data_IF_777282915290
#
_entry.id   IF_777282915290
#
_cell.length_a   1.000
_cell.length_b   1.000
_cell.length_c   1.000
_cell.angle_alpha   90.00
_cell.angle_beta   90.00
_cell.angle_gamma   90.00
#
_symmetry.space_group_name_H-M   'P 1'
#
loop_
_entity.id
_entity.type
_entity.pdbx_description
1 polymer ?
#
# COMPACT_ATOMS: atom_id res chain seq x y z
N UNK A 1 8.65 14.88 -31.22
CA UNK A 1 8.55 13.59 -30.42
C UNK A 1 9.50 13.52 -29.41
N UNK A 2 9.14 12.95 -28.21
CA UNK A 2 10.35 12.78 -27.57
C UNK A 2 10.48 11.64 -27.11
N UNK A 3 11.75 10.84 -26.11
CA UNK A 3 12.35 9.69 -26.58
C UNK A 3 12.66 9.29 -24.84
N UNK A 4 12.10 8.45 -24.79
CA UNK A 4 12.56 7.75 -22.99
C UNK A 4 12.76 6.30 -23.33
N UNK A 5 13.63 5.95 -22.70
CA UNK A 5 13.53 4.62 -22.31
C UNK A 5 12.10 3.82 -21.80
N UNK A 6 11.67 4.36 -20.59
CA UNK A 6 10.63 4.27 -19.92
C UNK A 6 9.81 5.12 -19.58
N UNK A 7 8.43 4.90 -20.12
CA UNK A 7 7.12 5.54 -19.46
C UNK A 7 6.04 4.79 -18.64
N UNK A 8 6.16 6.12 -17.58
CA UNK A 8 5.10 5.51 -16.40
C UNK A 8 3.94 6.23 -16.41
N UNK A 9 2.71 5.63 -16.25
CA UNK A 9 1.20 6.22 -16.30
C UNK A 9 1.41 6.28 -14.82
N UNK A 10 1.05 7.82 -14.42
CA UNK A 10 0.87 7.48 -12.71
C UNK A 10 2.20 8.10 -11.95
N UNK A 11 2.21 9.17 -11.50
CA UNK A 11 2.87 9.66 -10.54
C UNK A 11 2.85 9.83 -8.76
N UNK A 12 2.08 8.72 -8.56
CA UNK A 12 1.34 8.10 -7.58
C UNK A 12 2.79 7.73 -6.53
N UNK A 13 2.17 7.00 -4.86
CA UNK A 13 2.99 6.70 -4.40
C UNK A 13 3.68 5.06 -4.37
N UNK A 14 3.36 4.50 -5.70
CA UNK A 14 4.12 3.41 -6.71
C UNK A 14 4.89 4.24 -7.78
N UNK A 15 4.65 5.18 -8.79
CA UNK A 15 5.27 5.57 -9.77
C UNK A 15 6.10 6.14 -9.76
N UNK A 16 6.38 7.39 -8.71
CA UNK A 16 7.16 7.94 -8.23
C UNK A 16 8.42 6.76 -7.73
N UNK A 17 8.41 6.41 -6.65
CA UNK A 17 9.64 5.29 -6.61
C UNK A 17 10.53 4.51 -7.41
N UNK A 18 9.19 3.78 -8.53
CA UNK A 18 9.68 3.19 -9.35
C UNK A 18 10.28 3.98 -10.25
N UNK A 19 9.72 5.29 -11.09
CA UNK A 19 10.76 6.50 -11.42
C UNK A 19 12.10 6.39 -11.06
N UNK A 20 12.25 6.94 -9.68
CA UNK A 20 13.73 7.67 -9.09
C UNK A 20 14.19 6.15 -9.10
N UNK A 21 13.96 4.84 -8.93
CA UNK A 21 14.64 3.56 -9.18
C UNK A 21 15.15 3.65 -10.35
N UNK A 22 14.36 3.55 -11.43
CA UNK A 22 14.96 3.60 -12.85
C UNK A 22 15.99 4.38 -13.47
N UNK A 23 15.38 5.63 -13.10
CA UNK A 23 16.31 7.12 -13.28
C UNK A 23 18.01 6.73 -12.54
N UNK A 24 17.75 6.67 -11.27
CA UNK A 24 19.29 6.25 -10.86
C UNK A 24 20.30 5.18 -10.92
N UNK A 25 19.62 4.41 -11.92
CA UNK A 25 19.95 3.09 -12.24
C UNK A 25 20.34 3.85 -13.72
N UNK A 26 20.29 4.86 -14.26
CA UNK A 26 20.59 5.42 -16.05
C UNK A 26 19.77 5.07 -16.75
N UNK A 27 18.62 5.01 -16.30
CA UNK A 27 17.41 5.03 -17.60
C UNK A 27 16.55 5.81 -18.09
N UNK A 28 16.19 6.77 -19.08
CA UNK A 28 15.54 7.78 -18.93
C UNK A 28 14.63 7.06 -18.84
N UNK A 29 13.33 7.98 -18.03
CA UNK A 29 12.37 8.13 -17.57
C UNK A 29 11.14 9.35 -17.39
N UNK A 30 9.89 8.76 -18.37
CA UNK A 30 9.32 9.93 -17.82
C UNK A 30 7.87 9.62 -17.45
N UNK A 31 7.65 10.38 -16.68
CA UNK A 31 6.35 9.75 -15.54
C UNK A 31 5.35 10.57 -16.35
N UNK A 32 3.87 10.33 -16.50
CA UNK A 32 2.74 10.88 -16.68
C UNK A 32 1.72 11.27 -15.69
N UNK A 33 1.69 12.22 -14.93
CA UNK A 33 0.39 12.29 -14.25
C UNK A 33 -0.61 13.09 -14.43
N UNK A 34 -1.92 12.94 -14.42
CA UNK A 34 -3.02 13.86 -14.63
C UNK A 34 -3.48 14.66 -13.34
N UNK A 35 -2.98 14.51 -12.16
CA UNK A 35 -3.14 15.93 -11.14
C UNK A 35 -2.31 16.81 -11.71
N UNK A 36 -2.39 18.22 -11.60
CA UNK A 36 -1.27 19.51 -11.33
C UNK A 36 -0.57 19.08 -9.96
N UNK A 37 0.66 19.36 -10.23
CA UNK A 37 1.99 19.52 -8.97
C UNK A 37 1.48 20.24 -7.67
N UNK A 38 0.32 21.29 -7.81
CA UNK A 38 0.04 22.14 -6.79
C UNK A 38 -1.20 21.33 -5.85
N UNK A 39 -1.78 20.32 -6.90
CA UNK A 39 -2.75 19.41 -6.31
C UNK A 39 -1.90 18.69 -5.01
N UNK A 40 -1.08 17.79 -5.85
CA UNK A 40 -0.36 16.56 -5.29
C UNK A 40 0.32 17.24 -3.89
N UNK A 41 0.81 18.32 -3.64
CA UNK A 41 2.03 19.10 -3.08
C UNK A 41 0.96 19.77 -2.27
N UNK A 42 -0.42 19.58 -1.80
CA UNK A 42 -1.16 20.39 -1.06
C UNK A 42 -0.54 19.96 0.40
N UNK A 43 -0.56 20.74 1.05
CA UNK A 43 0.02 20.71 2.36
C UNK A 43 -1.07 19.99 3.20
N UNK A 44 -2.25 20.39 3.00
CA UNK A 44 -3.08 19.97 3.73
C UNK A 44 -3.87 18.45 4.50
N UNK A 45 -3.75 18.09 5.59
CA UNK A 45 -3.78 16.46 5.69
C UNK A 45 -5.32 16.34 4.93
N UNK A 46 -5.40 15.22 4.20
CA UNK A 46 -6.56 14.47 3.91
C UNK A 46 -6.69 13.30 4.11
N UNK A 47 -6.47 12.76 5.51
CA UNK A 47 -6.53 12.10 6.45
C UNK A 47 -6.19 10.77 5.92
N UNK A 48 -5.21 10.63 4.89
CA UNK A 48 -4.89 9.66 4.41
C UNK A 48 -3.51 9.06 5.15
N UNK A 49 -2.99 8.12 5.58
CA UNK A 49 -1.87 7.53 6.37
C UNK A 49 -1.45 6.31 5.49
N UNK A 50 -0.29 5.92 5.62
CA UNK A 50 0.29 4.61 5.18
C UNK A 50 1.22 3.73 5.98
N UNK A 51 0.98 2.24 6.36
CA UNK A 51 1.83 1.72 7.19
C UNK A 51 2.63 1.19 6.04
N UNK A 52 4.23 1.53 6.01
CA UNK A 52 5.68 1.50 5.60
C UNK A 52 6.28 0.40 6.30
N UNK A 53 5.98 -0.83 5.44
CA UNK A 53 6.62 -2.23 6.42
C UNK A 53 8.46 -1.59 6.24
N UNK A 54 9.10 -2.18 7.34
CA UNK A 54 10.95 -1.70 6.85
C UNK A 54 11.30 -2.49 6.20
N UNK A 55 11.10 -3.15 4.73
CA UNK A 55 11.30 -3.67 3.80
C UNK A 55 11.18 -2.38 3.05
N UNK A 56 10.34 -2.09 2.94
CA UNK A 56 9.52 -0.72 2.18
C UNK A 56 10.52 0.60 2.31
N UNK A 57 10.54 0.71 3.45
CA UNK A 57 11.39 1.96 4.48
C UNK A 57 13.40 1.45 3.91
N UNK A 58 13.78 0.64 3.75
CA UNK A 58 15.03 0.00 3.25
C UNK A 58 15.58 0.28 1.48
N UNK A 59 14.17 0.61 1.00
CA UNK A 59 13.76 0.93 -0.42
C UNK A 59 13.93 2.34 -0.31
N UNK A 60 12.98 3.08 0.35
CA UNK A 60 12.76 4.91 0.37
C UNK A 60 14.04 5.23 0.74
N UNK A 61 14.96 4.77 1.85
CA UNK A 61 16.06 4.95 2.19
C UNK A 61 17.54 4.96 1.09
N UNK A 62 17.07 3.50 0.35
CA UNK A 62 18.26 3.87 -0.93
C UNK A 62 18.17 4.80 -1.89
N UNK A 63 16.75 5.38 -2.01
CA UNK A 63 16.11 5.97 -3.05
C UNK A 63 16.29 7.94 -2.43
N UNK A 64 17.18 7.61 -1.12
CA UNK A 64 17.48 8.85 -0.55
C UNK A 64 15.85 9.65 -0.11
N UNK A 65 14.76 9.13 -0.26
CA UNK A 65 13.50 9.57 0.03
C UNK A 65 13.43 9.59 1.97
N UNK A 66 13.77 8.33 2.19
CA UNK A 66 13.48 8.02 3.85
C UNK A 66 14.08 9.30 4.92
N UNK A 67 15.43 10.12 4.47
CA UNK A 67 15.81 10.80 5.41
C UNK A 67 15.05 12.25 5.59
N UNK A 68 14.28 12.35 4.58
CA UNK A 68 12.98 13.45 4.27
C UNK A 68 11.81 12.86 5.21
N UNK A 69 11.79 11.48 5.09
CA UNK A 69 10.26 10.97 5.87
C UNK A 69 10.39 10.86 7.12
N UNK A 70 11.79 10.59 7.95
CA UNK A 70 11.67 10.03 8.95
C UNK A 70 11.17 11.21 10.29
N UNK A 71 10.88 12.42 10.32
CA UNK A 71 10.93 13.28 10.66
C UNK A 71 9.34 12.98 10.77
N UNK A 72 8.98 12.66 10.34
CA UNK A 72 6.98 12.68 9.97
C UNK A 72 6.37 11.22 10.03
N UNK A 73 7.58 10.06 10.50
CA UNK A 73 7.51 9.30 10.88
C UNK A 73 6.84 8.29 12.21
N UNK A 74 5.92 7.90 12.36
CA UNK A 74 5.26 7.23 13.72
C UNK A 74 6.25 5.74 13.57
N UNK A 75 7.07 5.18 14.42
CA UNK A 75 7.45 3.73 14.34
C UNK A 75 6.13 2.79 15.15
N UNK A 76 6.03 1.62 14.79
CA UNK A 76 5.20 0.89 15.43
C UNK A 76 5.60 0.04 16.16
N UNK A 77 6.24 0.04 17.41
CA UNK A 77 7.31 -0.64 18.08
C UNK A 77 6.57 -1.93 18.49
N UNK A 78 4.95 -2.26 18.66
CA UNK A 78 4.46 -3.09 19.18
C UNK A 78 3.07 -3.20 18.04
N UNK A 79 2.30 -4.48 17.66
CA UNK A 79 1.07 -4.77 17.10
C UNK A 79 0.25 -5.92 17.85
N UNK A 80 -0.87 -5.33 18.58
CA UNK A 80 -1.72 -6.04 19.35
C UNK A 80 -2.81 -6.81 18.36
N UNK A 81 -3.16 -8.05 17.98
CA UNK A 81 -4.65 -8.34 17.53
C UNK A 81 -4.90 -9.26 18.41
N UNK A 82 -6.70 -8.78 18.04
CA UNK A 82 -7.54 -9.23 19.51
C UNK A 82 -8.92 -9.47 18.21
N UNK A 83 -9.80 -10.25 18.94
CA UNK A 83 -10.84 -10.66 18.27
C UNK A 83 -12.09 -9.94 19.70
N UNK A 84 -13.12 -9.51 19.60
CA UNK A 84 -14.13 -9.21 20.09
C UNK A 84 -15.34 -8.66 19.32
N UNK A 85 -15.95 -7.59 20.19
CA UNK A 85 -17.15 -7.24 20.02
C UNK A 85 -17.10 -5.72 20.59
N UNK A 86 -18.14 -4.69 19.76
CA UNK A 86 -18.08 -3.93 20.40
C UNK A 86 -18.38 -3.43 21.76
N UNK A 87 -18.34 -2.09 22.91
CA UNK A 87 -18.65 -1.88 23.68
C UNK A 87 -18.17 -3.79 24.70
N UNK A 88 -17.42 -4.36 24.54
CA UNK A 88 -17.07 -5.39 25.09
C UNK A 88 -15.93 -5.11 25.13
N UNK A 89 -15.17 -6.17 26.70
CA UNK A 89 -13.77 -6.28 26.46
C UNK A 89 -13.61 -7.38 25.46
N UNK A 90 -12.45 -7.00 24.89
CA UNK A 90 -11.68 -7.61 23.89
C UNK A 90 -11.20 -9.19 24.41
N UNK A 91 -11.20 -9.83 23.75
CA UNK A 91 -10.50 -11.70 24.11
C UNK A 91 -9.62 -11.93 25.00
N UNK A 92 -9.20 -12.34 25.72
CA UNK A 92 -8.29 -12.84 26.87
C UNK A 92 -6.86 -13.43 25.96
N UNK A 93 -7.46 -14.04 24.93
CA UNK A 93 -6.15 -14.13 23.75
C UNK A 93 -6.32 -13.80 22.79
N UNK A 94 -4.89 -13.25 22.47
CA UNK A 94 -4.89 -12.10 21.95
C UNK A 94 -3.37 -12.40 20.82
N UNK A 95 -2.74 -12.43 20.08
CA UNK A 95 -1.62 -12.28 19.10
C UNK A 95 -0.88 -10.92 19.27
N UNK A 96 0.11 -10.75 20.37
CA UNK A 96 1.27 -9.69 20.33
C UNK A 96 2.26 -10.07 19.43
N UNK A 97 2.71 -8.98 18.93
CA UNK A 97 4.36 -8.48 17.93
C UNK A 97 4.66 -7.60 18.32
N UNK A 98 6.19 -8.08 18.94
CA UNK A 98 7.07 -6.99 19.10
C UNK A 98 7.86 -6.97 18.58
N UNK A 99 8.95 -5.40 18.11
CA UNK A 99 9.71 -5.46 17.12
C UNK A 99 11.07 -6.06 17.39
N UNK A 100 11.39 -5.74 19.00
CA UNK A 100 12.14 -6.61 19.52
C UNK A 100 12.57 -8.09 19.52
N UNK A 101 11.50 -8.87 19.29
CA UNK A 101 11.71 -10.40 19.01
C UNK A 101 12.34 -10.62 17.35
N UNK A 102 12.23 -9.87 16.55
CA UNK A 102 13.12 -10.14 15.50
C UNK A 102 13.97 -8.63 15.18
N UNK A 103 15.06 -8.54 16.28
CA UNK A 103 16.05 -7.66 16.85
C UNK A 103 16.00 -6.64 15.63
N UNK A 104 14.54 -5.91 15.71
CA UNK A 104 14.33 -4.48 14.95
C UNK A 104 13.90 -3.18 15.81
N UNK A 105 14.37 -2.06 16.09
CA UNK A 105 13.52 -1.38 16.54
C UNK A 105 12.28 -0.78 16.45
N UNK A 106 11.86 -1.11 15.14
CA UNK A 106 10.19 -1.21 14.70
C UNK A 106 9.53 -2.21 13.94
N UNK A 107 8.59 -2.23 13.78
CA UNK A 107 7.67 -3.33 12.56
C UNK A 107 7.44 -2.96 10.97
N UNK A 108 7.73 -1.11 11.26
CA UNK A 108 7.01 -0.55 10.02
C UNK A 108 6.75 0.80 10.89
N UNK A 109 6.26 1.80 10.44
CA UNK A 109 6.02 3.25 10.69
C UNK A 109 4.55 3.42 10.06
N UNK A 110 4.22 4.54 10.32
CA UNK A 110 2.83 5.53 10.13
C UNK A 110 3.40 6.53 9.51
N UNK A 111 3.08 7.05 8.16
CA UNK A 111 3.47 7.99 7.93
C UNK A 111 2.07 8.66 7.45
N UNK A 112 1.68 10.00 7.63
CA UNK A 112 1.06 10.76 6.12
C UNK A 112 0.74 10.71 5.19
N UNK A 113 0.28 10.43 3.99
CA UNK A 113 0.28 10.42 2.77
C UNK A 113 0.90 11.57 2.07
N UNK A 114 0.34 13.03 2.44
CA UNK A 114 1.06 13.98 2.01
C UNK A 114 2.67 14.03 2.10
N UNK A 115 3.01 13.81 3.33
CA UNK A 115 4.82 13.74 3.33
C UNK A 115 5.53 13.19 2.36
N UNK A 116 4.73 11.81 2.21
CA UNK A 116 5.43 11.02 1.24
C UNK A 116 5.32 11.27 -0.14
N UNK A 117 4.45 11.90 -0.84
CA UNK A 117 4.17 12.76 -1.72
C UNK A 117 5.19 13.37 -1.50
N UNK A 118 5.74 14.79 -0.86
CA UNK A 118 6.36 16.13 -0.83
C UNK A 118 7.53 15.55 -0.59
N UNK A 119 8.22 14.44 0.17
CA UNK A 119 9.51 13.81 -0.11
C UNK A 119 9.94 13.43 -1.89
N UNK A 120 8.77 12.23 -2.10
CA UNK A 120 8.93 11.90 -3.67
C UNK A 120 9.14 13.25 -4.59
N UNK A 121 8.36 13.85 -4.28
CA UNK A 121 8.80 15.48 -5.42
C UNK A 121 9.63 16.10 -5.09
N UNK A 122 10.33 16.22 -3.75
CA UNK A 122 11.31 16.86 -3.99
C UNK A 122 12.96 16.18 -4.51
N UNK A 123 12.97 14.75 -4.07
CA UNK A 123 13.84 13.48 -4.82
C UNK A 123 13.28 13.17 -6.38
N UNK A 124 12.38 13.86 -6.79
CA UNK A 124 12.04 14.21 -8.31
C UNK A 124 13.07 15.41 -9.04
N UNK A 125 12.84 16.10 -8.14
CA UNK A 125 13.34 17.87 -8.86
C UNK A 125 14.84 17.83 -8.91
N UNK A 126 15.56 16.80 -8.31
CA UNK A 126 17.12 16.86 -7.84
C UNK A 126 17.50 15.28 -9.37
N UNK A 127 16.44 14.53 -9.58
CA UNK A 127 16.60 13.43 -10.15
C UNK A 127 17.24 13.85 -11.74
N UNK A 128 18.19 13.22 -12.22
CA UNK A 128 18.73 13.09 -13.46
C UNK A 128 18.35 11.79 -14.17
N UNK A 129 17.70 12.13 -15.40
CA UNK A 129 17.31 10.67 -16.36
C UNK A 129 15.48 11.02 -15.77
N UNK A 130 14.88 11.69 -15.16
CA UNK A 130 13.55 11.70 -14.90
C UNK A 130 12.70 12.85 -14.97
N UNK A 131 12.00 12.80 -15.83
CA UNK A 131 10.99 13.81 -16.19
C UNK A 131 9.31 13.64 -15.65
N UNK A 132 8.82 14.64 -15.37
CA UNK A 132 7.96 14.86 -14.98
C UNK A 132 6.83 15.47 -16.01
N UNK A 133 5.45 15.09 -16.63
CA UNK A 133 4.65 15.23 -17.34
C UNK A 133 3.23 15.32 -16.70
N UNK A 134 2.94 16.60 -16.44
CA UNK A 134 1.75 16.76 -15.02
C UNK A 134 1.12 18.16 -15.74
N UNK A 135 0.12 18.31 -15.71
CA UNK A 135 -1.38 17.75 -15.65
C UNK A 135 -1.52 16.66 -17.20
N UNK A 136 -1.42 15.37 -17.09
CA UNK A 136 -1.41 14.71 -18.99
C UNK A 136 -1.99 13.31 -18.41
N UNK A 137 -2.53 12.76 -18.83
CA UNK A 137 -3.01 10.78 -19.20
C UNK A 137 -2.93 10.51 -20.39
N UNK A 138 -2.06 9.25 -20.17
CA UNK A 138 -2.18 8.44 -21.19
C UNK A 138 -2.83 8.21 -21.98
N UNK A 139 -3.44 8.78 -23.04
CA UNK A 139 -4.37 8.40 -24.22
C UNK A 139 -5.27 7.19 -24.88
N UNK A 140 -3.09 6.85 -25.30
CA UNK A 140 -3.32 5.53 -26.04
C UNK A 140 -1.58 5.19 -26.05
N UNK A 141 -1.82 3.57 -26.26
CA UNK A 141 -0.39 3.02 -26.26
C UNK A 141 -0.91 2.11 -27.59
N UNK A 142 0.55 2.03 -28.53
CA UNK A 142 0.24 1.68 -29.45
C UNK A 142 1.73 0.62 -29.40
N UNK A 143 2.12 -0.34 -30.06
CA UNK A 143 3.19 -1.37 -30.34
C UNK A 143 3.62 -1.25 -31.19
N UNK A 144 5.19 -1.21 -31.37
CA UNK A 144 5.79 -1.18 -32.74
C UNK A 144 6.64 -2.11 -32.54
N UNK A 145 7.55 -2.18 -33.28
CA UNK A 145 8.40 -3.09 -33.97
C UNK A 145 9.59 -3.12 -33.17
N UNK A 146 9.80 -1.45 -32.70
CA UNK A 146 10.98 -0.89 -32.34
C UNK A 146 10.53 -0.65 -30.75
N UNK A 147 9.58 -0.47 -30.16
CA UNK A 147 9.08 0.12 -29.03
C UNK A 147 7.70 0.64 -29.06
N UNK A 148 7.04 1.33 -27.97
CA UNK A 148 5.64 1.32 -27.59
C UNK A 148 5.05 2.69 -27.93
N UNK A 149 4.77 3.51 -28.97
CA UNK A 149 4.14 5.11 -28.72
C UNK A 149 3.54 5.41 -27.69
N UNK A 150 3.10 6.38 -27.02
CA UNK A 150 2.63 7.00 -25.63
C UNK A 150 1.87 7.95 -26.53
N UNK A 151 0.68 8.51 -26.73
CA UNK A 151 0.14 9.62 -26.99
C UNK A 151 -0.68 9.77 -25.75
N UNK A 152 -0.60 11.14 -25.35
CA UNK A 152 -1.02 11.92 -24.08
C UNK A 152 -2.16 12.62 -24.33
N UNK A 153 -3.06 12.71 -23.14
CA UNK A 153 -4.34 13.86 -23.67
C UNK A 153 -4.15 14.90 -24.25
N UNK A 154 -2.85 15.65 -23.88
CA UNK A 154 -2.43 16.78 -24.68
C UNK A 154 -1.71 16.94 -26.07
N UNK A 155 -2.26 15.37 -26.84
CA UNK A 155 -1.08 15.01 -28.00
C UNK A 155 -0.18 15.19 -28.10
N UNK A 156 0.62 15.33 -27.19
CA UNK A 156 2.10 14.83 -27.34
C UNK A 156 2.07 13.29 -27.31
N UNK A 157 3.56 12.76 -28.12
CA UNK A 157 3.74 11.95 -28.34
C UNK A 157 5.03 11.27 -27.34
N UNK A 158 5.32 10.34 -27.00
CA UNK A 158 6.30 10.12 -26.60
C UNK A 158 6.90 7.93 -27.10
N UNK A 159 7.95 8.20 -27.33
CA UNK A 159 8.31 6.64 -27.94
C UNK A 159 9.32 6.53 -26.75
N UNK A 160 9.27 4.66 -26.42
CA UNK A 160 9.36 3.77 -25.41
C UNK A 160 10.24 2.77 -25.96
N UNK A 161 11.21 2.30 -24.70
CA UNK A 161 11.05 0.57 -25.00
C UNK A 161 9.95 0.03 -24.53
N UNK A 162 9.29 0.80 -22.62
CA UNK A 162 7.97 -0.34 -22.43
C UNK A 162 7.09 1.52 -21.62
N UNK A 163 6.39 0.65 -21.82
CA UNK A 163 5.60 1.60 -20.79
C UNK A 163 4.61 0.84 -19.43
N UNK A 164 4.89 1.67 -18.43
CA UNK A 164 4.61 1.02 -17.40
C UNK A 164 2.66 1.32 -16.84
N UNK A 165 2.07 0.57 -16.49
CA UNK A 165 0.73 1.56 -15.62
C UNK A 165 1.09 1.11 -14.48
N UNK A 166 1.27 2.35 -13.72
CA UNK A 166 0.94 2.76 -12.10
C UNK A 166 -0.25 3.40 -12.10
N UNK A 167 -1.02 3.68 -13.27
CA UNK A 167 -2.59 4.59 -12.92
C UNK A 167 -3.68 4.01 -12.08
N UNK A 168 -3.90 3.35 -11.31
CA UNK A 168 -4.28 3.35 -10.39
C UNK A 168 -5.15 1.87 -11.00
N UNK A 169 -6.34 1.44 -9.86
CA UNK A 169 -7.42 0.21 -9.94
C UNK A 169 -8.34 0.11 -11.30
N UNK A 170 -8.13 1.26 -11.64
CA UNK A 170 -9.47 1.20 -12.94
C UNK A 170 -7.93 1.79 -14.44
N UNK A 171 -6.87 1.17 -14.25
CA UNK A 171 -5.92 1.32 -14.88
C UNK A 171 -6.65 1.11 -16.67
N UNK A 172 -6.12 2.56 -17.31
CA UNK A 172 -7.06 2.72 -18.72
C UNK A 172 -6.03 1.67 -19.66
N UNK A 173 -4.80 1.28 -19.12
CA UNK A 173 -3.49 1.23 -19.67
C UNK A 173 -3.64 -0.82 -20.32
N UNK A 174 -4.41 -1.43 -19.03
CA UNK A 174 -4.75 -2.79 -18.56
C UNK A 174 -6.27 -2.92 -19.47
N UNK A 175 -6.76 -1.93 -19.52
CA UNK A 175 -8.31 -2.47 -20.26
C UNK A 175 -7.95 -2.30 -22.02
N UNK A 176 -7.01 -1.19 -22.45
CA UNK A 176 -6.42 -1.16 -23.88
C UNK A 176 -5.63 -1.92 -23.84
N UNK A 177 -5.45 -2.76 -22.95
CA UNK A 177 -4.15 -4.18 -23.51
C UNK A 177 -4.87 -5.29 -23.40
N UNK A 178 -6.39 -5.30 -22.89
CA UNK A 178 -7.47 -6.71 -23.16
C UNK A 178 -6.87 -7.57 -21.96
N UNK A 179 -6.49 -7.26 -20.89
CA UNK A 179 -5.82 -7.92 -19.36
C UNK A 179 -7.06 -8.05 -18.57
N UNK A 180 -7.88 -9.05 -18.69
CA UNK A 180 -9.17 -8.75 -17.64
C UNK A 180 -8.12 -9.05 -16.06
N UNK A 181 -9.42 -8.85 -15.66
CA UNK A 181 -9.25 -9.17 -13.86
C UNK A 181 -10.41 -10.04 -13.16
N UNK A 182 -9.30 -10.73 -12.23
CA UNK A 182 -10.48 -11.60 -11.14
C UNK A 182 -11.11 -10.45 -9.97
N UNK A 183 -12.25 -9.95 -9.62
CA UNK A 183 -12.87 -8.95 -8.90
C UNK A 183 -13.82 -9.73 -8.08
N UNK A 184 -14.53 -8.88 -7.34
CA UNK A 184 -15.27 -9.05 -5.87
C UNK A 184 -15.27 -7.77 -5.24
N UNK A 185 -16.26 -7.70 -5.01
CA UNK A 185 -17.13 -6.48 -3.91
C UNK A 185 -17.13 -7.16 -2.10
N UNK A 186 -16.85 -6.88 -1.30
CA UNK A 186 -16.94 -6.79 0.08
C UNK A 186 -18.19 -6.30 0.44
N UNK A 187 -19.28 -6.86 1.40
CA UNK A 187 -20.30 -6.31 1.63
C UNK A 187 -19.99 -5.26 2.70
N UNK A 188 -18.94 -4.28 2.82
CA UNK A 188 -18.10 -3.55 3.68
C UNK A 188 -17.75 -2.10 3.36
N UNK A 189 -17.26 -1.33 4.35
CA UNK A 189 -17.09 0.11 3.61
C UNK A 189 -15.76 0.29 4.67
N UNK A 190 -14.34 0.53 4.12
CA UNK A 190 -13.72 1.17 5.45
C UNK A 190 -13.78 2.93 5.20
N UNK A 191 -14.34 2.89 6.72
CA UNK A 191 -14.39 4.04 7.05
C UNK A 191 -12.68 4.70 7.67
N UNK A 192 -12.16 5.63 7.17
CA UNK A 192 -10.65 6.33 7.74
C UNK A 192 -11.50 7.51 8.66
N UNK A 193 -10.81 7.79 9.86
CA UNK A 193 -10.73 8.89 10.63
C UNK A 193 -9.78 9.13 11.32
N UNK A 194 -9.11 10.10 11.82
CA UNK A 194 -8.07 10.61 12.47
C UNK A 194 -8.79 10.97 14.00
N UNK A 195 -7.76 10.45 15.14
CA UNK A 195 -8.26 10.43 16.54
C UNK A 195 -7.61 11.13 17.41
N UNK A 196 -7.43 12.27 18.15
CA UNK A 196 -6.85 12.32 19.46
C UNK A 196 -6.76 11.53 20.50
N UNK A 197 -5.96 11.07 21.64
CA UNK A 197 -6.25 10.91 22.46
C UNK A 197 -5.58 11.15 23.87
N UNK A 198 -6.05 11.45 24.94
CA UNK A 198 -5.51 11.89 26.00
C UNK A 198 -4.01 11.09 26.66
N UNK A 199 -3.73 10.01 26.33
CA UNK A 199 -2.88 9.05 26.94
C UNK A 199 -1.91 8.70 25.79
N UNK A 200 -0.84 8.65 25.63
CA UNK A 200 0.41 8.31 24.54
C UNK A 200 -0.32 7.36 24.07
N UNK A 201 0.34 6.59 22.94
CA UNK A 201 0.30 5.40 22.45
C UNK A 201 1.02 4.51 22.23
N UNK A 202 2.62 4.72 22.37
CA UNK A 202 3.71 4.29 22.76
C UNK A 202 4.24 3.58 21.82
N UNK A 203 3.72 3.89 20.29
CA UNK A 203 3.76 3.50 18.93
C UNK A 203 3.06 1.84 18.97
N UNK A 204 2.06 1.33 20.01
CA UNK A 204 1.60 0.59 19.80
C UNK A 204 0.09 0.58 18.69
N UNK A 205 0.42 -0.16 18.01
CA UNK A 205 -0.86 -0.40 16.90
C UNK A 205 -1.89 -1.53 17.36
N UNK A 206 -2.95 -1.24 17.31
CA UNK A 206 -4.52 -2.34 17.23
C UNK A 206 -4.67 -2.30 15.92
N UNK A 207 -5.07 -4.13 15.93
CA UNK A 207 -5.88 -4.74 15.14
C UNK A 207 -7.04 -5.42 15.72
N UNK A 208 -8.40 -4.84 15.86
CA UNK A 208 -9.51 -5.69 17.07
C UNK A 208 -10.39 -6.18 15.43
N UNK A 209 -10.20 -7.14 15.55
CA UNK A 209 -11.61 -8.08 14.62
C UNK A 209 -12.71 -8.03 15.31
N UNK A 210 -13.58 -7.31 14.70
CA UNK A 210 -15.24 -6.70 15.31
C UNK A 210 -15.72 -7.63 14.06
N UNK A 211 -17.12 -8.08 14.22
CA UNK A 211 -17.73 -9.20 13.42
C UNK A 211 -18.53 -7.87 12.22
N UNK A 212 -18.27 -7.10 12.26
CA UNK A 212 -18.68 -5.93 10.59
C UNK A 212 -17.29 -6.04 9.78
N UNK A 213 -15.96 -6.83 10.63
CA UNK A 213 -14.45 -6.66 10.18
C UNK A 213 -13.06 -5.63 10.99
N UNK A 214 -12.63 -5.78 10.30
CA UNK A 214 -11.17 -5.06 11.55
C UNK A 214 -11.60 -3.83 11.75
N UNK A 215 -10.89 -3.43 12.99
CA UNK A 215 -10.95 -2.01 13.57
C UNK A 215 -9.67 -1.82 13.90
N UNK A 216 -8.52 -1.00 12.66
CA UNK A 216 -7.49 -0.82 13.69
C UNK A 216 -7.44 0.56 13.87
N UNK A 217 -6.43 0.90 14.68
CA UNK A 217 -5.92 2.02 15.56
C UNK A 217 -4.60 2.24 15.04
N UNK A 218 -3.86 3.02 14.25
CA UNK A 218 -2.89 2.93 13.84
C UNK A 218 -2.15 4.38 14.30
N UNK A 219 -0.75 3.90 15.18
CA UNK A 219 -0.36 5.16 15.91
C UNK A 219 0.61 6.30 14.91
N UNK A 220 0.06 7.64 15.10
CA UNK A 220 0.83 8.69 13.94
C UNK A 220 1.06 9.55 15.26
N UNK A 221 2.00 10.65 14.85
CA UNK A 221 2.88 11.78 15.13
C UNK A 221 2.31 12.36 16.75
N UNK A 222 2.98 12.60 17.70
CA UNK A 222 1.79 13.09 18.62
C UNK A 222 0.56 12.42 18.95
N UNK A 223 -0.23 12.38 20.48
CA UNK A 223 -1.57 11.99 20.72
C UNK A 223 -2.40 11.98 19.79
N UNK A 224 -1.91 11.17 18.17
CA UNK A 224 -3.02 11.19 17.85
C UNK A 224 -2.93 9.60 17.24
N UNK A 225 -4.14 9.08 16.60
CA UNK A 225 -3.93 7.77 15.87
C UNK A 225 -4.79 8.06 14.38
N UNK A 226 -4.73 7.27 13.16
CA UNK A 226 -5.58 6.96 11.98
C UNK A 226 -6.11 5.46 12.49
N UNK A 227 -7.96 5.85 11.86
CA UNK A 227 -8.48 4.51 12.25
C UNK A 227 -8.70 4.03 10.94
N UNK A 228 -9.10 2.74 10.39
CA UNK A 228 -9.44 1.86 9.73
C UNK A 228 -10.51 1.12 9.78
N UNK A 229 -11.66 1.27 10.23
CA UNK A 229 -12.81 1.34 10.34
C UNK A 229 -14.10 0.26 9.65
N UNK A 230 -13.59 -1.14 9.48
CA UNK A 230 -14.37 -1.78 8.73
C UNK A 230 -15.91 -2.02 8.94
N UNK A 231 -16.99 -1.79 8.23
CA UNK A 231 -18.28 -1.40 8.61
C UNK A 231 -19.22 -2.38 7.37
N UNK A 232 -20.41 -3.26 8.10
CA UNK A 232 -21.28 -3.49 7.15
C UNK A 232 -21.72 -2.63 5.90
N UNK A 233 -21.67 -2.68 5.19
CA UNK A 233 -21.88 -1.83 3.86
C UNK A 233 -23.52 -0.77 3.93
N UNK A 234 -24.45 -1.86 4.55
CA UNK A 234 -25.80 -0.90 5.11
C UNK A 234 -25.81 -0.11 6.26
N UNK A 235 -25.00 0.02 6.95
CA UNK A 235 -24.51 0.60 8.46
C UNK A 235 -23.79 1.50 8.17
N UNK A 236 -22.86 1.27 7.42
CA UNK A 236 -21.59 2.78 7.08
C UNK A 236 -22.74 3.80 7.00
N UNK A 237 -23.53 4.52 6.03
CA UNK A 237 -23.93 5.47 5.55
C UNK A 237 -24.48 6.19 6.77
N UNK A 238 -25.50 5.35 7.72
CA UNK A 238 -25.86 6.08 8.94
C UNK A 238 -24.85 6.26 9.96
N UNK A 239 -23.50 5.54 10.34
CA UNK A 239 -22.31 6.04 10.84
C UNK A 239 -21.66 7.77 10.48
N UNK A 240 -21.47 7.36 9.23
CA UNK A 240 -20.72 8.14 8.71
C UNK A 240 -22.00 9.91 8.73
N UNK A 241 -23.20 9.33 8.52
CA UNK A 241 -23.91 10.76 9.05
C UNK A 241 -24.49 11.30 10.44
N UNK A 242 -23.41 10.63 11.22
CA UNK A 242 -24.12 10.83 12.93
C UNK A 242 -23.19 12.33 12.87
N UNK A 243 -23.89 12.90 14.10
CA UNK A 243 -23.14 14.29 14.40
C UNK A 243 -21.59 13.84 15.27
N UNK A 244 -21.12 14.72 15.64
CA UNK A 244 -19.71 14.70 16.18
C UNK A 244 -19.53 14.09 17.45
N UNK A 245 -20.63 14.11 17.97
CA UNK A 245 -20.94 13.46 19.56
C UNK A 245 -21.40 12.07 19.39
N UNK A 246 -22.15 11.68 19.46
CA UNK A 246 -22.89 10.89 18.54
C UNK A 246 -22.08 9.66 17.88
N UNK A 247 -21.25 10.12 16.66
CA UNK A 247 -19.75 9.07 16.20
C UNK A 247 -18.72 9.05 17.52
N UNK A 248 -18.73 10.11 18.23
CA UNK A 248 -17.56 9.77 18.84
C UNK A 248 -17.94 8.84 20.40
N UNK A 249 -19.46 8.55 20.18
CA UNK A 249 -20.10 7.88 21.30
C UNK A 249 -19.44 5.90 20.54
N UNK A 250 -19.81 6.40 19.26
CA UNK A 250 -19.97 5.03 18.43
C UNK A 250 -18.43 4.51 18.45
N UNK A 251 -17.72 5.64 18.27
CA UNK A 251 -15.68 5.14 18.12
C UNK A 251 -15.70 4.98 19.60
N UNK A 252 -15.78 5.65 21.02
CA UNK A 252 -15.59 4.90 22.06
C UNK A 252 -16.03 3.50 22.11
N UNK A 253 -16.98 3.45 22.41
CA UNK A 253 -17.48 1.87 22.05
C UNK A 253 -16.44 0.71 21.58
N UNK A 254 -15.76 0.94 20.31
CA UNK A 254 -15.02 0.21 19.49
C UNK A 254 -13.61 0.37 19.94
N UNK A 255 -12.94 1.80 20.07
CA UNK A 255 -11.58 2.14 20.75
C UNK A 255 -11.31 1.21 21.54
N UNK A 256 -12.47 1.21 23.09
CA UNK A 256 -12.30 1.25 24.26
C UNK A 256 -11.37 2.47 24.77
N UNK A 257 -10.63 1.57 26.21
CA UNK A 257 -9.89 3.37 26.97
C UNK A 257 -8.67 3.32 27.20
N UNK A 258 -8.64 1.93 26.85
CA UNK A 258 -6.46 2.48 26.65
C UNK A 258 -5.88 3.20 26.77
N UNK A 259 -6.15 4.08 26.08
CA UNK A 259 -5.67 5.73 25.49
C UNK A 259 -6.45 6.94 26.22
N UNK A 260 -7.66 6.59 27.02
CA UNK A 260 -8.34 7.39 27.85
C UNK A 260 -9.06 8.00 26.94
N UNK A 261 -9.95 9.23 27.29
CA UNK A 261 -10.67 10.02 25.89
C UNK A 261 -10.16 10.08 25.13
N UNK A 262 -11.31 10.01 24.32
CA UNK A 262 -10.86 10.23 22.55
C UNK A 262 -11.72 10.84 22.04
N UNK A 263 -11.42 11.40 20.52
CA UNK A 263 -11.99 12.64 20.02
C UNK A 263 -11.59 12.54 18.60
N UNK A 264 -12.95 12.33 17.47
CA UNK A 264 -12.36 12.48 16.03
C UNK A 264 -12.31 13.99 15.90
N UNK A 265 -10.98 13.58 14.85
CA UNK A 265 -10.74 15.58 14.11
C UNK A 265 -10.87 15.30 13.04
N UNK A 266 -10.91 16.86 12.52
CA UNK A 266 -10.84 16.38 10.88
C UNK A 266 -11.93 15.50 10.25
N UNK A 267 -12.03 15.58 9.08
CA UNK A 267 -13.14 14.91 7.87
C UNK A 267 -13.06 13.49 8.34
N UNK A 268 -14.11 12.87 8.16
CA UNK A 268 -14.41 10.89 7.63
C UNK A 268 -13.99 11.11 6.56
N UNK A 269 -13.78 9.56 6.29
CA UNK A 269 -13.82 9.56 4.62
C UNK A 269 -14.12 7.90 4.50
N UNK A 270 -14.65 7.74 3.95
CA UNK A 270 -15.22 5.89 3.07
C UNK A 270 -14.69 5.77 1.84
N UNK A 271 -14.71 4.34 1.72
CA UNK A 271 -14.28 4.04 0.72
C UNK A 271 -15.34 2.18 0.37
N UNK A 272 -15.72 1.61 -0.65
CA UNK A 272 -16.02 0.34 -0.74
C UNK A 272 -14.76 -0.99 -0.53
N UNK A 273 -14.90 -1.56 0.24
CA UNK A 273 -13.95 -2.73 0.28
C UNK A 273 -13.66 -3.37 -1.03
N UNK A 274 -12.98 -3.59 -1.89
CA UNK A 274 -13.17 -4.79 -3.08
C UNK A 274 -11.59 -5.35 -3.01
N UNK A 275 -11.90 -6.93 -3.51
CA UNK A 275 -10.27 -7.42 -4.14
C UNK A 275 -10.58 -6.81 -5.89
N UNK A 276 -9.46 -6.99 -6.12
CA UNK A 276 -9.43 -6.83 -7.92
C UNK A 276 -7.77 -7.91 -7.84
N UNK A 277 -7.42 -8.46 -9.32
CA UNK A 277 -6.32 -9.15 -9.31
C UNK A 277 -6.24 -9.30 -11.08
N UNK A 278 -5.00 -8.60 -11.50
CA UNK A 278 -4.99 -8.75 -12.54
C UNK A 278 -4.90 -10.40 -13.42
N UNK A 279 -4.81 -10.65 -14.53
CA UNK A 279 -5.15 -11.84 -14.75
C UNK A 279 -3.34 -12.16 -15.24
N UNK A 280 -3.20 -10.90 -16.05
CA UNK A 280 -1.59 -11.16 -16.67
C UNK A 280 -1.03 -9.84 -15.89
N UNK A 281 -0.18 -9.81 -15.83
CA UNK A 281 0.84 -8.43 -14.87
C UNK A 281 1.73 -7.73 -16.17
N UNK A 282 2.08 -8.46 -17.28
CA UNK A 282 2.58 -7.83 -18.00
C UNK A 282 2.04 -8.10 -19.85
N UNK A 283 2.41 -7.27 -21.09
CA UNK A 283 1.79 -7.76 -21.89
C UNK A 283 3.04 -7.40 -22.63
N UNK A 284 3.34 -7.64 -24.07
CA UNK A 284 4.44 -7.09 -25.33
C UNK A 284 4.42 -5.43 -24.86
N UNK A 285 5.33 -4.77 -24.64
CA UNK A 285 6.13 -3.57 -23.82
C UNK A 285 4.99 -2.49 -23.13
N UNK A 286 4.37 -3.84 -22.04
CA UNK A 286 3.68 -3.48 -21.36
C UNK A 286 3.82 -3.87 -19.64
N UNK A 287 4.37 -3.28 -18.70
CA UNK A 287 3.74 -3.52 -17.29
C UNK A 287 3.06 -3.14 -16.36
N UNK A 288 2.52 -4.21 -15.59
CA UNK A 288 1.53 -3.35 -14.40
C UNK A 288 1.92 -3.40 -13.11
N UNK A 289 2.06 -2.61 -12.26
CA UNK A 289 2.50 -2.05 -11.30
C UNK A 289 1.38 -1.69 -9.93
N UNK A 290 1.50 -1.93 -9.02
CA UNK A 290 0.50 -1.40 -8.10
C UNK A 290 -0.79 -1.92 -8.34
N UNK A 291 -1.70 -0.54 -7.32
CA UNK A 291 -3.11 -0.74 -8.10
C UNK A 291 -3.62 -1.11 -9.28
N UNK A 292 -2.70 -0.73 -10.28
CA UNK A 292 -3.14 -1.67 -12.20
C UNK A 292 -2.79 -3.11 -12.07
N UNK A 293 -2.29 -4.19 -11.32
CA UNK A 293 -2.01 -5.28 -11.04
C UNK A 293 -3.19 -5.71 -10.02
N UNK A 294 -3.16 -5.27 -8.73
CA UNK A 294 -4.08 -6.16 -7.29
C UNK A 294 -4.47 -4.80 -6.87
N UNK A 295 -5.40 -5.38 -5.99
CA UNK A 295 -6.15 -4.92 -5.47
C UNK A 295 -6.20 -5.51 -4.03
N UNK A 296 -6.21 -5.66 -2.84
CA UNK A 296 -6.66 -6.23 -1.89
C UNK A 296 -7.14 -5.88 -0.68
N UNK A 297 -7.69 -6.70 0.26
CA UNK A 297 -8.38 -6.29 1.44
C UNK A 297 -7.32 -5.22 2.64
N UNK A 298 -7.83 -4.36 2.99
CA UNK A 298 -6.56 -3.08 3.70
C UNK A 298 -6.31 -4.14 5.29
N UNK A 299 -6.87 -4.87 5.45
CA UNK A 299 -5.93 -5.74 6.55
C UNK A 299 -4.49 -5.25 6.70
N UNK A 300 -3.79 -5.13 7.61
CA UNK A 300 -2.36 -4.91 8.07
C UNK A 300 -2.10 -3.70 7.21
N UNK A 301 -2.65 -3.07 6.66
CA UNK A 301 -2.14 -1.83 5.73
C UNK A 301 -0.82 -2.20 4.44
N UNK A 302 -1.12 -3.31 4.22
CA UNK A 302 -0.18 -3.94 3.04
C UNK A 302 -0.68 -3.61 1.42
N UNK A 303 -1.42 -2.75 1.18
CA UNK A 303 -1.35 -2.74 -0.03
C UNK A 303 -0.74 -1.61 -0.51
N UNK A 304 0.12 -0.72 -0.55
CA UNK A 304 1.31 -0.04 -0.53
C UNK A 304 2.68 -0.52 -0.57
N UNK A 305 2.71 -1.11 0.74
CA UNK A 305 3.90 -2.21 0.53
C UNK A 305 4.23 -3.13 -0.24
N UNK A 306 3.10 -3.91 -1.28
CA UNK A 306 3.40 -4.55 -1.96
C UNK A 306 3.02 -3.86 -3.69
N UNK A 307 2.67 -3.15 -3.66
CA UNK A 307 2.63 -2.42 -4.87
C UNK A 307 4.56 -1.43 -5.17
N UNK A 308 4.57 -1.20 -3.87
CA UNK A 308 6.64 -0.77 -3.49
C UNK A 308 7.44 -1.52 -4.05
N UNK A 309 6.86 -3.17 -3.20
CA UNK A 309 7.48 -4.52 -3.79
C UNK A 309 7.58 -4.65 -5.31
N UNK A 310 6.55 -4.39 -6.39
CA UNK A 310 6.27 -4.15 -7.33
C UNK A 310 6.88 -3.52 -8.11
N UNK A 311 7.10 -2.37 -7.93
CA UNK A 311 7.97 -1.33 -8.00
C UNK A 311 9.78 -1.77 -8.03
N UNK A 312 10.15 -2.30 -6.98
CA UNK A 312 11.53 -2.50 -6.36
C UNK A 312 11.69 -3.80 -7.53
N UNK A 313 10.71 -4.99 -7.68
CA UNK A 313 11.06 -6.04 -8.62
C UNK A 313 11.29 -5.84 -9.88
N UNK A 314 10.26 -4.82 -10.30
CA UNK A 314 10.41 -4.12 -11.93
C UNK A 314 11.41 -3.11 -12.57
N UNK A 315 11.86 -2.35 -11.11
CA UNK A 315 13.14 -1.98 -11.67
C UNK A 315 14.25 -2.76 -11.67
N UNK A 316 14.56 -3.68 -10.69
CA UNK A 316 15.72 -4.71 -10.88
C UNK A 316 15.82 -5.24 -12.57
N UNK A 317 14.53 -5.96 -12.96
CA UNK A 317 14.31 -6.90 -13.55
C UNK A 317 15.01 -6.05 -14.77
N UNK A 318 14.38 -4.87 -15.25
CA UNK A 318 14.50 -3.49 -16.93
C UNK A 318 15.90 -3.25 -16.18
N UNK A 319 16.59 -2.63 -15.03
CA UNK A 319 18.15 -2.44 -15.17
C UNK A 319 18.84 -3.79 -15.30
N UNK A 320 18.36 -4.64 -14.90
CA UNK A 320 19.55 -6.53 -15.21
C UNK A 320 19.25 -6.43 -17.13
N UNK A 321 18.27 -6.13 -17.25
CA UNK A 321 18.33 -6.25 -18.96
C UNK A 321 18.75 -5.67 -19.54
N UNK A 322 18.78 -4.41 -19.08
CA UNK A 322 19.36 -2.54 -19.44
C UNK A 322 20.74 -3.14 -19.59
N UNK A 323 21.73 -3.43 -18.76
CA UNK A 323 22.92 -3.99 -18.27
C UNK A 323 23.73 -4.97 -19.65
N UNK A 324 22.43 -5.82 -19.57
CA UNK A 324 22.73 -6.92 -21.06
C UNK A 324 22.73 -6.94 -21.83
N UNK A 325 22.13 -5.66 -22.38
CA UNK A 325 21.77 -4.66 -23.69
C UNK A 325 20.75 -5.57 -24.43
N UNK A 326 19.49 -6.29 -22.95
CA UNK A 326 18.22 -6.97 -23.88
C UNK A 326 17.45 -5.49 -24.20
N UNK A 327 16.04 -6.05 -25.19
CA UNK A 327 14.99 -5.66 -25.13
C UNK A 327 14.49 -5.08 -23.62
N UNK A 328 14.25 -3.89 -22.71
CA UNK A 328 13.35 -4.20 -22.18
C UNK A 328 11.89 -4.18 -22.09
N UNK A 329 11.42 -3.97 -23.48
CA UNK A 329 9.93 -4.46 -23.36
C UNK A 329 9.34 -5.64 -24.06
N UNK A 330 10.59 -6.67 -24.29
CA UNK A 330 10.40 -7.73 -24.58
C UNK A 330 9.71 -8.57 -23.53
N UNK A 331 8.92 -9.69 -23.96
CA UNK A 331 7.26 -10.59 -23.18
C UNK A 331 8.35 -11.32 -22.20
N UNK A 332 9.24 -11.98 -22.90
CA UNK A 332 10.31 -12.55 -21.70
C UNK A 332 11.47 -11.47 -21.09
N UNK A 333 11.42 -10.89 -20.82
CA UNK A 333 11.96 -9.82 -20.23
C UNK A 333 10.85 -9.56 -18.53
N UNK A 334 10.09 -8.98 -19.75
CA UNK A 334 8.82 -8.98 -18.45
C UNK A 334 8.11 -9.64 -17.74
N UNK A 335 8.16 -11.12 -18.38
CA UNK A 335 7.39 -12.54 -17.67
C UNK A 335 8.74 -12.66 -16.56
N UNK A 336 9.47 -12.34 -16.43
CA UNK A 336 10.55 -12.43 -15.13
C UNK A 336 9.83 -11.37 -13.93
N UNK A 337 9.95 -10.43 -13.80
CA UNK A 337 9.09 -9.77 -12.88
C UNK A 337 7.14 -10.35 -12.55
N UNK A 338 6.84 -10.45 -13.48
CA UNK A 338 5.57 -11.11 -13.64
C UNK A 338 5.95 -12.90 -12.58
N UNK A 339 6.33 -13.54 -13.05
CA UNK A 339 6.48 -14.87 -12.35
C UNK A 339 7.15 -14.51 -10.75
N UNK A 340 8.17 -13.14 -10.95
CA UNK A 340 8.17 -12.89 -9.51
C UNK A 340 7.30 -12.36 -8.67
N UNK A 341 6.44 -11.67 -8.77
CA UNK A 341 5.32 -10.80 -8.59
C UNK A 341 3.88 -11.39 -7.84
N UNK A 342 3.50 -12.40 -9.19
CA UNK A 342 2.06 -12.78 -9.11
C UNK A 342 2.20 -14.13 -8.06
N UNK A 343 2.89 -14.57 -7.79
CA UNK A 343 2.94 -15.64 -6.43
C UNK A 343 2.96 -15.17 -5.53
N UNK A 344 3.68 -14.17 -4.88
CA UNK A 344 3.37 -12.87 -4.08
C UNK A 344 2.40 -12.73 -3.36
N UNK A 345 1.44 -11.73 -4.77
CA UNK A 345 0.02 -11.44 -4.55
C UNK A 345 -0.57 -12.19 -4.69
N UNK A 346 -0.86 -13.10 -5.33
CA UNK A 346 -2.06 -14.68 -5.07
C UNK A 346 -1.90 -14.63 -3.23
N UNK A 347 -0.52 -15.26 -2.68
CA UNK A 347 -0.35 -15.72 -1.68
C UNK A 347 -1.06 -14.58 -0.72
N UNK A 348 -0.67 -12.92 -0.56
CA UNK A 348 -0.99 -11.97 -0.16
C UNK A 348 -2.62 -12.06 0.34
N UNK A 349 -3.14 -12.10 -1.13
CA UNK A 349 -4.33 -12.44 -1.62
C UNK A 349 -5.12 -12.70 -0.83
N UNK A 350 -4.60 -14.31 -0.48
CA UNK A 350 -5.75 -15.24 -0.31
C UNK A 350 -5.45 -15.11 0.91
N UNK A 351 -4.66 -14.76 1.84
CA UNK A 351 -4.56 -14.23 3.16
C UNK A 351 -5.35 -13.44 3.92
N UNK A 352 -5.03 -12.27 3.30
CA UNK A 352 -6.15 -11.35 3.55
C UNK A 352 -7.32 -11.45 3.00
N UNK A 353 -8.14 -12.80 2.31
CA UNK A 353 -9.21 -12.65 2.20
C UNK A 353 -9.85 -13.47 2.99
N UNK A 354 -9.15 -14.73 3.35
CA UNK A 354 -9.13 -15.92 4.20
C UNK A 354 -9.21 -14.78 5.72
N UNK A 355 -8.36 -14.25 6.13
CA UNK A 355 -8.10 -13.33 7.39
C UNK A 355 -9.95 -12.88 7.37
N UNK A 356 -9.97 -12.35 6.59
CA UNK A 356 -11.20 -10.98 6.54
C UNK A 356 -12.62 -12.48 6.88
N UNK A 357 -12.50 -13.57 5.71
CA UNK A 357 -13.82 -14.41 5.64
C UNK A 357 -13.36 -14.55 7.47
N UNK A 358 -12.64 -15.17 7.92
CA UNK A 358 -12.50 -15.96 8.81
C UNK A 358 -13.25 -14.88 10.36
N UNK A 359 -12.69 -13.79 10.13
CA UNK A 359 -12.59 -12.77 11.38
C UNK A 359 -14.00 -12.09 11.23
N UNK A 360 -14.52 -11.76 10.11
CA UNK A 360 -15.97 -11.06 9.75
C UNK A 360 -16.89 -11.63 9.62
N UNK A 361 -17.18 -12.17 11.15
CA UNK A 361 -18.65 -12.97 11.38
C UNK A 361 -18.91 -13.55 12.95
N UNK A 362 -20.24 -13.53 13.34
CA UNK A 362 -19.91 -13.46 15.01
C UNK A 362 -20.81 -15.05 14.75
N UNK A 363 -20.44 -15.63 14.47
CA UNK A 363 -20.31 -17.78 14.94
C UNK A 363 -19.83 -18.07 15.80
N UNK A 364 -20.20 -18.50 17.01
CA UNK A 364 -19.57 -18.74 18.34
C UNK A 364 -18.74 -19.86 18.38
N UNK A 365 -18.88 -20.48 17.40
CA UNK A 365 -18.09 -22.01 17.57
C UNK A 365 -16.92 -21.41 16.60
N UNK A 366 -16.61 -20.74 15.92
CA UNK A 366 -16.07 -20.02 15.04
C UNK A 366 -15.26 -19.13 15.90
N UNK A 367 -15.70 -18.16 16.36
CA UNK A 367 -15.08 -17.44 17.17
C UNK A 367 -14.30 -17.93 18.53
N UNK A 368 -14.61 -18.93 18.77
CA UNK A 368 -14.06 -19.91 19.80
C UNK A 368 -12.43 -20.55 19.18
N UNK A 369 -12.67 -21.44 18.36
CA UNK A 369 -11.48 -21.65 17.40
C UNK A 369 -10.36 -20.63 16.69
N UNK A 370 -11.14 -19.07 16.53
CA UNK A 370 -10.09 -18.04 16.22
C UNK A 370 -9.77 -17.53 17.30
N UNK A 371 -9.94 -17.62 18.62
CA UNK A 371 -9.21 -17.22 19.68
C UNK A 371 -8.38 -18.10 20.06
N UNK A 372 -8.30 -19.31 20.40
CA UNK A 372 -7.25 -20.54 20.30
C UNK A 372 -6.58 -20.95 19.61
N UNK A 373 -6.72 -20.32 18.02
CA UNK A 373 -5.28 -20.21 16.86
C UNK A 373 -4.59 -18.71 17.47
N UNK A 374 -5.53 -17.69 17.69
CA UNK A 374 -4.62 -16.36 18.18
C UNK A 374 -3.73 -17.13 19.46
N UNK A 375 -3.71 -17.76 20.42
CA UNK A 375 -3.46 -17.99 21.53
C UNK A 375 -2.05 -18.78 21.55
N UNK A 376 -3.02 -19.97 20.28
CA UNK A 376 -1.95 -20.96 19.72
C UNK A 376 -0.62 -20.22 19.44
N UNK A 377 -0.82 -19.47 17.95
CA UNK A 377 0.44 -18.27 17.25
C UNK A 377 1.12 -17.79 18.26
N UNK A 378 0.02 -16.97 18.86
CA UNK A 378 1.11 -16.06 20.30
C UNK A 378 2.26 -17.08 21.01
N UNK A 379 1.84 -18.40 21.52
CA UNK A 379 2.31 -19.33 21.83
C UNK A 379 4.14 -20.10 21.51
N UNK A 380 3.53 -20.07 20.31
CA UNK A 380 4.89 -20.73 19.38
C UNK A 380 5.47 -19.74 18.62
N UNK A 381 6.61 -19.22 19.21
CA UNK A 381 7.69 -18.09 19.17
C UNK A 381 8.09 -18.56 17.58
N UNK A 382 8.57 -19.25 17.02
CA UNK A 382 8.42 -19.72 15.71
C UNK A 382 7.56 -19.18 14.83
N UNK A 383 6.56 -19.74 14.85
CA UNK A 383 5.14 -19.24 14.15
C UNK A 383 5.00 -17.59 14.34
N UNK A 384 5.03 -16.70 15.24
CA UNK A 384 4.99 -15.39 15.71
C UNK A 384 6.04 -14.61 14.98
N UNK A 385 7.42 -15.09 14.61
CA UNK A 385 8.09 -14.59 14.17
C UNK A 385 8.21 -14.75 12.64
N UNK A 386 7.70 -15.93 11.98
CA UNK A 386 7.38 -16.13 10.72
C UNK A 386 5.94 -14.95 10.56
N UNK A 387 4.70 -14.76 10.95
CA UNK A 387 3.82 -13.44 10.75
C UNK A 387 4.45 -12.02 10.99
N UNK A 388 5.44 -12.05 11.88
CA UNK A 388 5.97 -11.10 11.68
C UNK A 388 6.95 -9.97 10.87
N UNK A 389 7.85 -11.45 10.25
CA UNK A 389 8.58 -11.12 8.83
C UNK A 389 7.78 -10.96 7.95
N UNK A 390 6.23 -11.58 7.95
CA UNK A 390 5.41 -11.08 6.56
C UNK A 390 4.93 -9.70 6.62
N UNK A 391 4.71 -9.62 7.77
CA UNK A 391 3.95 -8.32 8.24
C UNK A 391 5.31 -6.88 7.98
N UNK A 392 6.30 -7.24 8.22
CA UNK A 392 7.74 -6.38 7.84
C UNK A 392 7.71 -6.28 6.41
N UNK A 393 7.39 -7.32 5.63
CA UNK A 393 7.76 -7.38 3.95
C UNK A 393 8.94 -8.50 3.95
N UNK A 394 9.50 -9.16 5.01
CA UNK A 394 10.71 -9.64 4.60
C UNK A 394 10.51 -11.22 4.57
N UNK A 395 10.12 -11.59 3.59
CA UNK A 395 9.72 -12.98 3.41
C UNK A 395 9.73 -13.34 1.61
N UNK A 396 10.52 -14.89 1.59
CA UNK A 396 10.72 -14.95 -0.41
C UNK A 396 11.68 -13.80 -0.44
N UNK A 397 12.05 -14.12 -2.02
CA UNK A 397 12.86 -13.39 -2.77
C UNK A 397 12.57 -12.32 -2.68
N UNK A 398 13.26 -11.00 -1.99
CA UNK A 398 13.42 -9.73 -2.08
C UNK A 398 14.33 -9.17 -3.13
N UNK A 399 13.36 -7.70 -3.63
CA UNK A 399 14.41 -6.68 -4.81
C UNK A 399 15.55 -6.36 -4.26
N UNK A 400 16.78 -6.20 -4.45
CA UNK A 400 17.71 -5.36 -3.89
C UNK A 400 17.85 -4.35 -3.53
N UNK A 401 16.60 -3.62 -3.90
CA UNK A 401 16.30 -2.32 -3.24
C UNK A 401 15.83 -2.43 -1.40
N UNK A 402 14.67 -3.18 -2.01
CA UNK A 402 13.69 -3.99 -0.22
C UNK A 402 15.13 -4.42 0.79
N UNK A 403 16.34 -4.89 -0.01
CA UNK A 403 17.25 -5.51 0.95
C UNK A 403 18.43 -4.33 1.07
N UNK A 404 18.09 -3.08 0.87
CA UNK A 404 19.08 -1.53 1.14
C UNK A 404 20.21 -1.60 0.22
N UNK A 405 19.89 -2.11 -0.74
CA UNK A 405 21.38 -2.39 -2.07
C UNK A 405 20.26 -2.02 -3.26
N UNK A 406 21.20 -1.11 -4.17
CA UNK A 406 21.39 -0.58 -5.08
C UNK A 406 20.47 -1.42 -6.32
N UNK A 407 19.68 -1.32 -7.33
CA UNK A 407 18.88 -1.73 -7.96
C UNK A 407 19.79 -2.66 -9.33
#
# INVERSE_FOLDING_TARGET
MRQADIVISGGGLVGLPLGLALAQGGLKTVIVDVAPKATILDPQFDGRVSALAYASVRMLAVLGVWDLLAPHAQPIHEILVTDGKAGRPASALSLHFDAKEVGSDSLGHIVENRHIRMALYEKLAGAQNLELVAPAAVKSLAITDSGALVTLTNDETITAAVTVAADSRRSPLRSQAGIGVVSWSYPQIGIVATVEHEKPHNGVAYEHFLPSGPFAILPMTGDRSSLVWTEAQAKAPALLGLEEKSFNEELARRFGSHLGRTKSVGPRWSYPLSFHLAREFVHLRLALCGDSAHGIHPIAGQGLNLGLRDAAALAEVLLDAARLGRDLGALDTLKRYERWRRFDCLAMAASTDGLNRLFSNDIAPLRQLRDLGLGLVDAIGPARRFFMRHAGGDVGKLPRLMKGQAA
#
